data_IF_077468577955
#
_entry.id   IF_077468577955
#
_cell.length_a   1.000
_cell.length_b   1.000
_cell.length_c   1.000
_cell.angle_alpha   90.00
_cell.angle_beta   90.00
_cell.angle_gamma   90.00
#
_symmetry.space_group_name_H-M   'P 1'
#
loop_
_entity.id
_entity.type
_entity.pdbx_description
1 polymer ?
#
# COMPACT_ATOMS: atom_id res chain seq x y z
N UNK A 1 -78.03 23.41 12.15
CA UNK A 1 -77.82 22.17 12.11
C UNK A 1 -76.11 22.27 11.80
N UNK A 2 -75.06 21.92 12.90
CA UNK A 2 -74.10 21.86 12.51
C UNK A 2 -73.36 20.58 12.16
N UNK A 3 -72.76 20.28 11.41
CA UNK A 3 -72.31 19.54 10.81
C UNK A 3 -70.90 19.72 11.43
N UNK A 4 -70.06 18.67 11.91
CA UNK A 4 -69.57 18.60 12.81
C UNK A 4 -68.23 17.73 11.75
N UNK A 5 -67.32 18.61 11.28
CA UNK A 5 -66.05 18.12 10.59
C UNK A 5 -65.00 17.51 11.58
N UNK A 6 -65.36 16.30 11.29
CA UNK A 6 -63.96 15.71 12.34
C UNK A 6 -62.91 15.44 11.02
N UNK A 7 -62.08 16.75 11.34
CA UNK A 7 -60.67 16.77 10.44
C UNK A 7 -59.70 15.25 11.28
N UNK A 8 -59.55 14.92 10.09
CA UNK A 8 -58.46 13.65 10.51
C UNK A 8 -57.31 14.20 10.69
N UNK A 9 -56.80 14.02 11.64
CA UNK A 9 -55.37 14.41 12.11
C UNK A 9 -54.25 13.26 10.88
N UNK A 10 -53.89 13.53 10.32
CA UNK A 10 -52.84 12.82 9.77
C UNK A 10 -51.76 12.98 10.08
N UNK A 11 -51.30 11.71 11.40
CA UNK A 11 -50.02 12.02 11.96
C UNK A 11 -49.11 11.74 10.82
N UNK A 12 -48.54 12.68 10.60
CA UNK A 12 -47.09 12.51 9.18
C UNK A 12 -46.24 11.74 10.68
N UNK A 13 -46.32 10.95 10.22
CA UNK A 13 -45.14 9.90 11.13
C UNK A 13 -43.92 9.75 10.26
N UNK A 14 -43.16 11.03 10.13
CA UNK A 14 -41.83 11.39 9.42
C UNK A 14 -40.65 10.11 10.05
N UNK A 15 -40.54 9.06 9.18
CA UNK A 15 -39.64 7.83 9.41
C UNK A 15 -38.22 8.69 9.10
N UNK A 16 -37.79 9.61 10.09
CA UNK A 16 -35.77 9.49 10.02
C UNK A 16 -35.37 7.90 9.88
N UNK A 17 -35.68 7.20 9.19
CA UNK A 17 -34.46 6.35 8.47
C UNK A 17 -33.21 6.90 8.76
N UNK A 18 -32.38 7.02 10.13
CA UNK A 18 -31.88 7.39 10.47
C UNK A 18 -30.56 6.45 9.42
N UNK A 19 -30.09 7.35 8.60
CA UNK A 19 -28.69 6.77 8.09
C UNK A 19 -27.19 6.91 9.11
N UNK A 20 -27.44 6.24 9.97
CA UNK A 20 -26.67 5.41 10.44
C UNK A 20 -25.29 5.38 9.35
N UNK A 21 -24.10 5.97 9.57
CA UNK A 21 -23.22 5.80 8.49
C UNK A 21 -22.39 4.18 8.80
N UNK A 22 -22.89 3.67 7.85
CA UNK A 22 -22.12 2.09 8.34
C UNK A 22 -20.51 2.25 7.62
N UNK A 23 -19.65 1.92 9.48
CA UNK A 23 -18.14 2.44 8.85
C UNK A 23 -17.95 1.22 7.92
N UNK A 24 -17.53 1.71 6.74
CA UNK A 24 -17.04 1.01 5.67
C UNK A 24 -15.97 0.36 5.98
N UNK A 25 -16.05 -0.65 5.69
CA UNK A 25 -15.14 -1.97 6.28
C UNK A 25 -14.38 -1.47 5.00
N UNK A 26 -13.11 -0.41 4.84
CA UNK A 26 -12.54 -0.18 3.87
C UNK A 26 -11.55 -1.65 3.76
N UNK A 27 -12.03 -2.58 2.82
CA UNK A 27 -10.96 -3.97 2.82
C UNK A 27 -9.50 -3.59 2.17
N UNK A 28 -8.97 -2.82 3.19
CA UNK A 28 -7.95 -3.21 3.60
C UNK A 28 -6.86 -4.11 2.73
N UNK A 29 -6.19 -3.46 1.57
CA UNK A 29 -5.51 -4.77 0.73
C UNK A 29 -4.40 -4.86 1.89
N UNK A 30 -3.25 -5.99 1.50
CA UNK A 30 -1.83 -6.10 2.17
C UNK A 30 -1.05 -4.52 2.99
N UNK A 31 -1.45 -4.63 4.36
CA UNK A 31 -0.30 -3.59 4.57
C UNK A 31 0.93 -4.06 5.01
N UNK A 32 2.32 -3.45 4.46
CA UNK A 32 3.35 -4.25 5.42
C UNK A 32 4.35 -2.90 5.65
N UNK A 33 4.46 -3.02 6.87
CA UNK A 33 6.02 -1.68 7.42
C UNK A 33 6.87 -2.06 7.54
N UNK A 34 7.45 -1.21 7.33
CA UNK A 34 9.03 -1.53 8.02
C UNK A 34 10.17 0.08 7.66
N UNK A 35 10.89 -0.09 8.94
CA UNK A 35 11.69 1.00 9.17
C UNK A 35 12.50 0.84 8.20
N UNK A 36 12.91 1.73 6.83
CA UNK A 36 13.90 2.03 6.33
C UNK A 36 15.23 2.56 6.87
N UNK A 37 16.41 2.34 7.11
CA UNK A 37 17.20 2.75 7.36
C UNK A 37 18.07 3.73 6.66
N UNK A 38 17.98 3.76 5.59
CA UNK A 38 18.69 4.61 3.97
C UNK A 38 17.25 5.48 3.27
N UNK A 39 17.80 6.56 2.28
CA UNK A 39 17.24 6.79 1.74
C UNK A 39 17.14 5.91 0.30
N UNK A 40 15.92 5.77 -0.27
CA UNK A 40 15.69 5.14 -1.30
C UNK A 40 14.36 5.54 -2.38
N UNK A 41 14.76 4.75 -3.76
CA UNK A 41 13.62 5.21 -4.89
C UNK A 41 13.17 3.96 -4.97
N UNK A 42 11.96 4.64 -4.68
CA UNK A 42 10.34 4.08 -5.65
C UNK A 42 9.92 4.68 -7.18
N UNK A 43 10.39 3.85 -8.43
CA UNK A 43 10.50 4.64 -9.58
C UNK A 43 11.14 5.63 -9.64
N UNK A 44 10.06 6.64 -9.96
CA UNK A 44 11.53 8.00 -10.25
C UNK A 44 11.05 8.99 -8.92
N UNK A 45 10.74 8.93 -7.21
CA UNK A 45 10.83 9.01 -6.02
C UNK A 45 11.49 8.58 -5.33
N UNK A 46 12.30 9.88 -4.92
CA UNK A 46 13.31 9.61 -3.51
C UNK A 46 12.48 9.93 -2.55
N UNK A 47 12.66 8.92 -1.55
CA UNK A 47 11.99 8.68 -0.12
C UNK A 47 13.39 9.17 1.07
N UNK A 48 13.65 9.68 1.84
CA UNK A 48 14.29 9.71 3.03
C UNK A 48 14.07 8.24 4.03
N UNK A 49 14.79 7.90 4.62
CA UNK A 49 15.59 7.16 5.80
C UNK A 49 13.89 7.14 6.42
N UNK A 50 13.32 6.52 7.46
CA UNK A 50 12.04 6.46 7.92
C UNK A 50 10.92 5.27 7.75
N UNK A 51 10.32 5.29 8.55
CA UNK A 51 9.18 4.08 8.59
C UNK A 51 8.32 4.41 7.60
N UNK A 52 7.87 3.26 6.88
CA UNK A 52 6.82 3.38 5.62
C UNK A 52 5.93 2.52 5.82
N UNK A 53 4.50 2.88 5.05
CA UNK A 53 3.81 1.86 4.76
C UNK A 53 3.78 1.23 3.33
N UNK A 54 4.02 0.26 3.41
CA UNK A 54 3.74 -0.43 1.31
C UNK A 54 1.86 -1.05 1.66
N UNK A 55 1.29 -0.60 0.75
CA UNK A 55 0.00 -0.83 0.94
C UNK A 55 -0.41 -1.36 -0.50
N UNK A 56 -0.83 -2.42 -0.40
CA UNK A 56 -1.76 -2.94 -1.66
C UNK A 56 -3.11 -2.72 -1.94
N UNK A 57 -3.19 -2.02 -2.66
CA UNK A 57 -4.87 -1.19 -3.65
C UNK A 57 -5.32 -2.40 -3.66
N UNK A 58 -6.62 -2.79 -2.71
CA UNK A 58 -8.05 -3.41 -3.12
C UNK A 58 -8.25 -3.90 -4.61
N UNK A 59 -8.82 -2.99 -5.58
CA UNK A 59 -9.20 -2.96 -6.53
C UNK A 59 -7.80 -3.28 -7.82
N UNK A 60 -7.11 -2.99 -7.52
CA UNK A 60 -5.99 -2.99 -8.33
C UNK A 60 -5.02 -3.78 -7.42
N UNK A 61 -4.88 -5.40 -6.87
CA UNK A 61 -3.50 -6.37 -6.92
C UNK A 61 -1.97 -5.91 -7.26
N UNK A 62 -1.71 -4.96 -8.25
CA UNK A 62 -0.32 -4.86 -9.14
C UNK A 62 -0.16 -3.16 -8.51
N UNK A 63 -1.41 -2.73 -8.13
CA UNK A 63 -1.00 -1.04 -7.76
C UNK A 63 -0.67 -1.02 -5.92
N UNK A 64 0.60 -0.51 -5.89
CA UNK A 64 1.09 -0.43 -4.31
C UNK A 64 1.04 0.95 -4.24
N UNK A 65 0.87 1.56 -2.85
CA UNK A 65 1.24 2.84 -2.24
C UNK A 65 2.26 2.75 -1.82
N UNK A 66 2.88 3.88 -1.39
CA UNK A 66 3.98 3.70 -0.03
C UNK A 66 3.35 5.37 1.09
N UNK A 67 3.12 4.77 1.95
CA UNK A 67 2.92 6.13 3.00
C UNK A 67 3.84 6.51 4.07
N UNK A 68 3.97 7.08 4.13
CA UNK A 68 5.09 7.94 5.63
C UNK A 68 3.95 7.06 6.88
N UNK A 69 4.87 7.53 7.99
CA UNK A 69 4.40 7.60 9.39
C UNK A 69 3.33 7.91 9.58
N UNK A 70 2.92 9.38 9.09
CA UNK A 70 2.21 10.14 9.58
C UNK A 70 0.61 9.38 8.56
N UNK A 71 0.97 8.22 7.36
CA UNK A 71 -0.21 8.31 6.73
C UNK A 71 -0.19 9.01 5.27
N UNK A 72 0.84 9.82 5.09
CA UNK A 72 0.50 10.50 4.01
C UNK A 72 0.76 9.89 2.62
N UNK A 73 0.64 9.37 1.80
CA UNK A 73 0.80 8.75 0.45
C UNK A 73 1.94 9.53 -0.30
N UNK A 74 3.21 9.06 -0.29
CA UNK A 74 4.02 9.67 -1.46
C UNK A 74 4.18 9.30 -2.19
N UNK A 75 4.29 8.10 -2.69
CA UNK A 75 4.13 7.60 -4.35
C UNK A 75 3.61 6.12 -4.26
N UNK A 76 2.32 6.45 -5.60
CA UNK A 76 2.41 4.44 -6.32
C UNK A 76 3.20 4.26 -7.57
N UNK A 77 3.03 3.05 -7.37
CA UNK A 77 3.94 2.01 -7.61
C UNK A 77 3.22 0.97 -8.19
N UNK A 78 3.59 0.09 -9.29
CA UNK A 78 3.06 -0.85 -9.96
C UNK A 78 4.18 -2.28 -9.57
N UNK A 79 3.24 -3.14 -9.80
CA UNK A 79 4.33 -4.58 -9.14
C UNK A 79 4.07 -5.89 -10.25
N UNK A 80 5.14 -6.54 -9.74
CA UNK A 80 4.77 -7.99 -11.01
C UNK A 80 4.66 -9.46 -9.61
N UNK A 81 4.17 -10.14 -9.95
CA UNK A 81 4.07 -11.64 -8.95
C UNK A 81 5.55 -12.08 -8.70
N UNK A 82 6.04 -11.73 -7.87
CA UNK A 82 7.38 -13.04 -7.92
C UNK A 82 7.51 -13.93 -6.75
N UNK A 83 7.70 -14.97 -7.52
CA UNK A 83 8.23 -16.01 -6.81
C UNK A 83 9.54 -16.68 -6.28
N UNK A 84 9.88 -17.21 -5.50
CA UNK A 84 11.15 -17.07 -4.86
C UNK A 84 11.38 -18.51 -4.77
N UNK A 85 12.46 -19.60 -4.80
CA UNK A 85 12.47 -20.87 -4.33
C UNK A 85 12.77 -21.10 -2.90
N UNK A 86 12.85 -20.17 -1.99
CA UNK A 86 12.79 -20.15 -0.83
C UNK A 86 12.40 -18.42 -0.13
N UNK A 87 11.19 -18.81 0.35
CA UNK A 87 10.73 -17.55 0.23
C UNK A 87 10.96 -16.90 2.17
N UNK A 88 11.01 -15.93 2.25
CA UNK A 88 11.26 -15.60 3.40
C UNK A 88 10.41 -15.81 4.87
N UNK A 89 10.65 -16.08 5.72
CA UNK A 89 9.85 -16.75 6.57
C UNK A 89 8.95 -15.68 7.51
N UNK A 90 9.60 -14.21 7.38
CA UNK A 90 9.03 -13.72 7.66
C UNK A 90 8.64 -12.24 6.13
N UNK A 91 7.72 -11.40 7.07
CA UNK A 91 7.29 -10.05 5.92
C UNK A 91 9.08 -9.49 5.61
N UNK A 92 9.36 -8.73 4.27
CA UNK A 92 10.49 -8.19 4.41
C UNK A 92 10.31 -7.13 3.27
N UNK A 93 11.16 -6.24 3.03
CA UNK A 93 11.30 -5.40 2.17
C UNK A 93 12.46 -5.54 1.49
N UNK A 94 12.98 -5.55 0.01
CA UNK A 94 14.53 -5.71 -0.50
C UNK A 94 14.22 -4.69 -1.19
N UNK A 95 15.70 -4.08 -1.28
CA UNK A 95 16.38 -3.00 -2.04
C UNK A 95 17.65 -3.57 -3.25
N UNK A 96 17.44 -2.95 -4.34
CA UNK A 96 19.32 -2.91 -4.72
C UNK A 96 19.78 -1.57 -4.87
N UNK A 97 20.98 -1.65 -3.71
CA UNK A 97 21.83 -0.80 -3.72
C UNK A 97 22.59 -0.64 -5.25
N UNK A 98 22.78 0.43 -5.73
CA UNK A 98 23.34 0.24 -6.99
C UNK A 98 24.19 1.89 -6.56
N UNK A 99 25.51 1.32 -6.60
CA UNK A 99 26.32 2.43 -6.50
C UNK A 99 26.65 3.16 -5.10
N UNK A 100 25.94 2.98 -4.26
CA UNK A 100 25.20 3.61 -3.12
C UNK A 100 24.44 4.06 -3.24
N UNK A 101 23.12 3.84 -4.13
CA UNK A 101 21.97 4.63 -4.14
C UNK A 101 20.45 3.14 -4.52
N UNK A 102 19.74 3.02 -3.38
CA UNK A 102 19.21 2.10 -2.70
C UNK A 102 17.42 2.29 -3.93
N UNK A 103 17.60 0.92 -4.69
CA UNK A 103 15.78 1.09 -5.28
C UNK A 103 15.04 -0.20 -4.87
N UNK A 104 13.79 0.49 -4.54
CA UNK A 104 12.94 -0.51 -3.77
C UNK A 104 12.49 -2.07 -4.56
N UNK A 105 12.72 -2.82 -4.80
CA UNK A 105 13.24 -4.30 -5.49
C UNK A 105 11.46 -5.34 -5.21
N UNK A 106 11.10 -5.65 -4.57
CA UNK A 106 10.61 -6.39 -3.46
C UNK A 106 9.91 -5.87 -2.61
N UNK A 107 8.32 -6.60 -2.52
CA UNK A 107 7.86 -6.27 -1.42
C UNK A 107 7.34 -8.07 -0.68
N UNK A 108 8.07 -8.57 0.51
CA UNK A 108 8.06 -9.81 0.39
C UNK A 108 7.17 -10.17 1.49
N UNK A 109 6.05 -11.11 1.52
CA UNK A 109 5.12 -11.90 2.22
C UNK A 109 5.84 -13.03 3.03
N UNK A 110 5.15 -12.97 3.86
CA UNK A 110 5.48 -14.70 5.23
C UNK A 110 5.58 -15.83 4.14
N UNK A 111 6.15 -17.19 4.57
CA UNK A 111 6.12 -18.05 3.97
C UNK A 111 5.25 -18.40 2.55
N UNK A 112 4.35 -18.86 2.26
CA UNK A 112 3.90 -19.25 1.11
C UNK A 112 2.96 -18.08 0.40
N UNK A 113 2.61 -16.67 0.87
CA UNK A 113 2.01 -15.89 0.14
C UNK A 113 2.75 -15.44 -0.45
N UNK A 114 4.08 -15.55 -1.04
CA UNK A 114 4.29 -15.09 -2.48
C UNK A 114 5.46 -13.71 -1.71
N UNK A 115 5.51 -12.97 -3.25
CA UNK A 115 5.65 -11.65 -3.13
C UNK A 115 5.84 -10.98 -3.98
N UNK A 116 5.58 -9.46 -4.26
CA UNK A 116 5.71 -8.39 -5.37
C UNK A 116 6.90 -7.91 -5.84
N UNK A 117 7.56 -7.83 -7.41
CA UNK A 117 8.47 -7.27 -7.76
C UNK A 117 8.27 -5.87 -8.15
N UNK A 118 9.18 -4.85 -8.40
CA UNK A 118 8.94 -3.91 -8.62
C UNK A 118 9.51 -3.83 -9.92
N UNK A 119 9.37 -3.59 -10.86
CA UNK A 119 10.14 -3.34 -12.29
C UNK A 119 11.41 -2.03 -12.13
N UNK A 120 12.72 -2.94 -12.56
CA UNK A 120 13.46 -0.97 -12.47
C UNK A 120 13.08 -0.27 -13.47
N UNK A 121 12.93 0.93 -12.46
CA UNK A 121 13.12 1.97 -13.45
C UNK A 121 13.73 2.69 -14.26
N UNK A 122 13.81 3.21 -15.02
CA UNK A 122 14.43 4.04 -16.12
C UNK A 122 16.35 4.62 -15.81
N UNK A 123 16.22 4.93 -14.65
CA UNK A 123 17.10 5.06 -13.94
C UNK A 123 17.78 4.34 -13.36
N UNK A 124 17.36 3.56 -12.95
CA UNK A 124 18.25 2.44 -12.38
C UNK A 124 18.81 1.36 -13.48
N UNK A 125 17.68 0.97 -14.23
CA UNK A 125 18.43 0.82 -15.81
C UNK A 125 19.53 1.02 -16.37
N UNK A 126 20.01 2.47 -16.18
CA UNK A 126 20.95 2.99 -17.08
C UNK A 126 22.01 2.76 -15.83
N UNK A 127 21.59 3.07 -14.91
CA UNK A 127 23.16 2.63 -13.88
C UNK A 127 23.57 0.94 -14.17
N UNK A 128 22.87 -0.04 -14.30
CA UNK A 128 22.76 -1.30 -14.52
C UNK A 128 23.89 -0.95 -15.87
N UNK A 129 23.42 -0.75 -16.73
CA UNK A 129 24.11 -0.85 -18.23
C UNK A 129 25.87 0.02 -18.20
N UNK A 130 26.03 0.62 -17.19
CA UNK A 130 27.70 0.86 -16.66
C UNK A 130 28.29 -0.02 -16.37
N UNK A 131 27.45 -1.25 -15.89
CA UNK A 131 28.59 -2.55 -15.70
C UNK A 131 28.50 -2.51 -13.57
N UNK A 132 27.31 -1.39 -13.44
CA UNK A 132 27.28 -1.25 -11.68
C UNK A 132 26.57 -2.59 -11.26
N UNK A 133 27.44 -3.30 -10.50
CA UNK A 133 26.62 -4.26 -9.90
C UNK A 133 25.63 -3.85 -8.73
N UNK A 134 24.32 -4.07 -8.64
CA UNK A 134 23.67 -4.05 -7.59
C UNK A 134 23.59 -5.43 -6.31
N UNK A 135 23.67 -4.77 -4.86
CA UNK A 135 23.78 -5.22 -4.47
C UNK A 135 22.46 -5.47 -3.30
N UNK A 136 21.78 -7.12 -3.09
CA UNK A 136 20.47 -7.01 -1.91
C UNK A 136 20.79 -6.30 -0.85
N UNK A 137 19.82 -5.50 -0.22
CA UNK A 137 19.70 -5.57 0.98
C UNK A 137 18.39 -5.57 1.35
N UNK A 138 17.95 -6.31 2.70
CA UNK A 138 16.83 -6.74 2.40
C UNK A 138 16.60 -6.07 4.21
N UNK A 139 15.35 -5.87 4.60
CA UNK A 139 14.75 -4.90 5.87
C UNK A 139 13.57 -5.58 6.40
N UNK A 140 13.84 -6.14 7.45
CA UNK A 140 12.46 -6.98 8.20
C UNK A 140 11.76 -6.16 8.18
N UNK A 141 10.00 -6.55 7.95
CA UNK A 141 8.97 -6.05 8.00
C UNK A 141 8.10 -6.95 8.49
N UNK A 142 6.64 -6.24 8.95
CA UNK A 142 5.59 -6.79 9.49
C UNK A 142 4.43 -6.52 8.65
N UNK A 143 3.39 -7.23 8.86
CA UNK A 143 2.08 -7.17 8.73
C UNK A 143 1.37 -6.02 9.45
N UNK A 144 1.11 -5.68 9.43
CA UNK A 144 -0.11 -4.03 10.23
C UNK A 144 -1.41 -4.75 10.55
#
# INVERSE_FOLDING_TARGET
MMRKSVLGSCVLVLLLLGFAPVPGHAQDGIVVVATVPFAFMVDSTMLPAGQYEFTQMYDQPWEWSVADAKGMVKVLFSTEPADMLNPPRAYEVTFDNVNGKYFLTNVWLSGDEGGYYVPMSRFEKMLMKKGVKAKEERVPAKKK
#
